data_IF_538118693395
#
_entry.id   IF_538118693395
#
_cell.length_a   1.000
_cell.length_b   1.000
_cell.length_c   1.000
_cell.angle_alpha   90.00
_cell.angle_beta   90.00
_cell.angle_gamma   90.00
#
_symmetry.space_group_name_H-M   'P 1'
#
loop_
_entity.id
_entity.type
_entity.pdbx_description
1 polymer ?
#
# COMPACT_ATOMS: atom_id res chain seq x y z
N UNK A 1 8.68 -21.44 32.40
CA UNK A 1 6.97 -21.32 32.38
C UNK A 1 6.45 -20.24 33.19
N UNK A 2 6.99 -19.01 32.20
CA UNK A 2 5.86 -17.73 32.84
C UNK A 2 5.02 -17.09 31.73
N UNK A 3 4.06 -17.35 32.70
CA UNK A 3 2.43 -17.20 31.75
C UNK A 3 2.51 -15.56 31.10
N UNK A 4 2.21 -15.76 30.12
CA UNK A 4 1.31 -14.77 29.38
C UNK A 4 0.59 -14.22 29.45
N UNK A 5 0.90 -13.23 29.95
CA UNK A 5 -0.10 -11.43 30.16
C UNK A 5 -0.09 -10.80 28.95
N UNK A 6 -1.55 -11.81 28.12
CA UNK A 6 -1.94 -11.06 26.88
C UNK A 6 -3.32 -9.99 27.21
N UNK A 7 -2.19 -8.66 27.36
CA UNK A 7 -3.41 -7.29 27.81
C UNK A 7 -4.09 -7.58 26.08
N UNK A 8 -5.06 -7.38 25.94
CA UNK A 8 -5.68 -7.50 24.84
C UNK A 8 -6.12 -5.90 24.90
N UNK A 9 -5.02 -4.90 24.34
CA UNK A 9 -5.62 -3.48 23.68
C UNK A 9 -6.65 -3.69 22.62
N UNK A 10 -7.74 -3.72 23.58
CA UNK A 10 -8.59 -3.13 22.54
C UNK A 10 -8.93 -1.92 21.80
N UNK A 11 -8.14 -1.54 20.62
CA UNK A 11 -7.96 -0.93 19.59
C UNK A 11 -8.70 -1.05 18.84
N UNK A 12 -10.21 0.02 19.15
CA UNK A 12 -11.01 -0.08 18.14
C UNK A 12 -10.73 1.30 17.12
N UNK A 13 -10.19 0.68 16.58
CA UNK A 13 -9.84 1.57 15.05
C UNK A 13 -10.98 0.90 14.30
N UNK A 14 -12.08 1.90 13.75
CA UNK A 14 -12.88 2.47 13.35
C UNK A 14 -12.82 0.94 12.48
N UNK A 15 -13.46 -0.34 12.51
CA UNK A 15 -14.28 -1.15 11.54
C UNK A 15 -14.30 -0.78 9.95
N UNK A 16 -13.18 -1.14 8.86
CA UNK A 16 -13.40 -1.00 7.88
C UNK A 16 -13.45 -2.25 7.43
N UNK A 17 -13.85 -3.46 8.07
CA UNK A 17 -14.34 -4.48 7.77
C UNK A 17 -15.62 -4.66 7.37
N UNK A 18 -15.96 -5.37 6.29
CA UNK A 18 -17.36 -5.56 5.54
C UNK A 18 -18.43 -4.62 5.13
N UNK A 19 -17.98 -4.16 4.69
CA UNK A 19 -19.08 -3.40 3.61
C UNK A 19 -18.57 -3.08 1.54
N UNK A 20 -18.88 -3.81 0.84
CA UNK A 20 -19.16 -3.25 -0.45
C UNK A 20 -19.92 -2.32 -0.56
N UNK A 21 -20.02 -1.15 0.26
CA UNK A 21 -21.22 -0.10 0.34
C UNK A 21 -20.52 0.70 1.27
N UNK A 22 -19.62 1.22 0.65
CA UNK A 22 -19.26 3.31 0.90
C UNK A 22 -18.13 3.81 0.76
N UNK A 23 -17.40 3.15 -0.08
CA UNK A 23 -16.55 3.67 -0.77
C UNK A 23 -17.29 4.11 -2.42
N UNK A 24 -17.86 4.29 -2.25
CA UNK A 24 -19.10 4.26 -3.29
C UNK A 24 -19.94 6.10 -3.36
N UNK A 25 -19.00 6.69 -2.71
CA UNK A 25 -19.92 8.56 -2.20
C UNK A 25 -18.71 9.09 -2.75
N UNK A 26 -17.47 8.86 -2.93
CA UNK A 26 -16.93 9.98 -3.69
C UNK A 26 -16.60 9.06 -5.33
N UNK A 27 -17.22 9.94 -6.47
CA UNK A 27 -17.47 9.45 -7.86
C UNK A 27 -15.95 10.49 -8.21
N UNK A 28 -15.16 10.76 -7.57
CA UNK A 28 -13.80 10.83 -8.24
C UNK A 28 -12.77 10.19 -7.44
N UNK A 29 -12.14 9.17 -8.73
CA UNK A 29 -10.78 8.52 -7.96
C UNK A 29 -9.78 9.07 -7.33
N UNK A 30 -9.29 10.33 -7.77
CA UNK A 30 -8.30 10.94 -7.09
C UNK A 30 -8.74 11.65 -5.66
N UNK A 31 -10.01 11.82 -5.44
CA UNK A 31 -10.38 11.93 -3.84
C UNK A 31 -10.34 10.93 -2.91
N UNK A 32 -10.19 9.55 -3.79
CA UNK A 32 -10.54 8.72 -3.01
C UNK A 32 -8.93 8.08 -2.96
N UNK A 33 -8.07 8.46 -3.88
CA UNK A 33 -6.65 8.08 -3.52
C UNK A 33 -6.02 9.14 -2.52
N UNK A 34 -6.59 10.43 -2.78
CA UNK A 34 -6.07 11.50 -1.56
C UNK A 34 -6.62 10.66 -0.23
N UNK A 35 -7.55 10.23 -0.02
CA UNK A 35 -8.24 9.48 1.59
C UNK A 35 -7.34 8.61 1.80
N UNK A 36 -7.04 7.78 1.44
CA UNK A 36 -6.16 6.39 1.68
C UNK A 36 -5.11 7.03 2.01
N UNK A 37 -4.54 8.05 1.03
CA UNK A 37 -3.27 8.62 1.55
C UNK A 37 -2.89 9.24 2.61
N UNK A 38 -3.80 10.00 3.60
CA UNK A 38 -4.08 10.57 4.70
C UNK A 38 -4.36 9.57 5.99
N UNK A 39 -5.02 8.52 5.62
CA UNK A 39 -5.34 7.33 6.52
C UNK A 39 -4.46 5.91 6.33
N UNK A 40 -3.68 5.87 5.36
CA UNK A 40 -2.72 5.67 5.28
C UNK A 40 -1.15 5.30 6.42
N UNK A 41 -0.92 6.59 6.65
CA UNK A 41 -0.07 6.79 7.63
C UNK A 41 -0.43 6.05 9.01
N UNK A 42 -1.63 6.23 9.64
CA UNK A 42 -2.02 6.40 10.70
C UNK A 42 -2.11 4.54 10.81
N UNK A 43 -2.76 3.82 9.90
CA UNK A 43 -2.42 2.34 9.87
C UNK A 43 -1.09 1.71 10.01
N UNK A 44 -0.22 2.24 8.95
CA UNK A 44 1.12 1.75 9.41
C UNK A 44 1.68 1.93 10.39
N UNK A 45 1.88 3.31 11.24
CA UNK A 45 2.05 3.75 13.04
C UNK A 45 1.21 2.45 13.54
N UNK A 46 0.14 2.21 13.15
CA UNK A 46 -0.95 1.02 14.32
C UNK A 46 0.23 -0.32 13.71
N UNK A 47 0.03 -0.91 12.53
CA UNK A 47 0.91 -1.79 12.24
C UNK A 47 2.72 -2.04 12.79
N UNK A 48 3.12 -0.72 12.94
CA UNK A 48 4.34 -0.64 13.70
C UNK A 48 3.96 -0.89 15.01
N UNK A 49 2.92 -0.68 16.06
CA UNK A 49 2.92 -0.77 17.27
C UNK A 49 2.45 -1.81 17.52
N UNK A 50 1.74 -2.40 16.78
CA UNK A 50 1.19 -3.90 17.33
C UNK A 50 2.63 -5.08 16.95
N UNK A 51 3.59 -4.67 15.69
CA UNK A 51 4.58 -5.52 15.88
C UNK A 51 5.36 -4.97 16.87
N UNK A 52 5.69 -3.87 17.44
CA UNK A 52 6.46 -4.05 19.17
C UNK A 52 5.99 -4.72 20.31
N UNK A 53 4.46 -5.14 19.96
CA UNK A 53 3.90 -5.03 21.48
C UNK A 53 3.37 -6.83 21.09
N UNK A 54 4.23 -7.56 19.88
CA UNK A 54 4.37 -8.94 19.44
C UNK A 54 2.95 -9.31 18.85
N UNK A 55 1.87 -8.53 18.97
CA UNK A 55 0.77 -8.99 18.24
C UNK A 55 0.24 -8.88 16.72
N UNK A 56 1.32 -9.67 16.18
CA UNK A 56 1.73 -9.91 15.32
C UNK A 56 0.45 -10.16 14.05
N UNK A 57 -0.82 -11.09 14.22
CA UNK A 57 -1.58 -11.71 13.71
C UNK A 57 -2.20 -10.06 13.74
N UNK A 58 -2.40 -9.10 14.79
CA UNK A 58 -3.38 -8.03 14.39
C UNK A 58 -2.37 -6.85 13.54
N UNK A 59 -1.18 -6.96 13.78
CA UNK A 59 -0.37 -6.17 12.69
C UNK A 59 -0.69 -6.85 11.21
N UNK A 60 -0.69 -7.89 11.12
CA UNK A 60 -1.07 -8.64 9.86
C UNK A 60 -2.36 -7.85 8.90
N UNK A 61 -3.24 -8.34 10.02
CA UNK A 61 -4.83 -7.83 9.81
C UNK A 61 -4.63 -6.22 9.23
N UNK A 62 -4.14 -5.53 9.98
CA UNK A 62 -4.27 -4.10 9.67
C UNK A 62 -3.42 -3.79 8.38
N UNK A 63 -2.35 -4.18 8.60
CA UNK A 63 -1.71 -4.17 7.18
C UNK A 63 -2.41 -4.99 5.73
N UNK A 64 -3.09 -5.66 5.65
CA UNK A 64 -3.85 -6.23 4.87
C UNK A 64 -4.83 -5.70 4.68
N UNK A 65 -5.86 -4.79 5.62
CA UNK A 65 -6.79 -3.62 5.37
C UNK A 65 -5.87 -2.37 4.27
N UNK A 66 -4.53 -1.99 5.01
CA UNK A 66 -3.78 -1.24 4.27
C UNK A 66 -4.11 -1.51 2.78
N UNK A 67 -3.34 -2.40 2.79
CA UNK A 67 -3.29 -3.25 1.34
C UNK A 67 -4.21 -3.18 0.30
N UNK A 68 -5.44 -3.57 1.02
CA UNK A 68 -6.81 -3.37 -0.10
C UNK A 68 -6.92 -2.37 -0.25
N UNK A 69 -7.42 -1.03 0.82
CA UNK A 69 -7.48 -0.11 0.48
C UNK A 69 -6.53 0.52 -0.77
N UNK A 70 -5.31 0.43 -0.79
CA UNK A 70 -4.59 0.86 -1.92
C UNK A 70 -4.79 0.55 -3.21
N UNK A 71 -4.97 -1.02 -3.25
CA UNK A 71 -5.66 -1.92 -4.35
C UNK A 71 -6.71 -1.26 -4.97
N UNK A 72 -7.78 -0.75 -4.50
CA UNK A 72 -8.86 -0.14 -4.53
C UNK A 72 -8.57 1.50 -5.17
N UNK A 73 -7.61 1.99 -4.71
CA UNK A 73 -8.24 3.25 -5.11
C UNK A 73 -6.75 3.51 -6.59
N UNK A 74 -5.92 2.38 -6.40
CA UNK A 74 -5.15 2.43 -7.61
C UNK A 74 -6.10 1.63 -8.71
N UNK A 75 -7.01 0.90 -8.23
CA UNK A 75 -7.97 0.40 -9.49
C UNK A 75 -8.82 1.31 -9.89
N UNK A 76 -9.32 2.46 -8.71
CA UNK A 76 -10.20 3.39 -9.56
C UNK A 76 -9.43 4.20 -10.26
N UNK A 77 -8.45 4.65 -10.01
CA UNK A 77 -7.45 5.55 -10.97
C UNK A 77 -7.20 4.98 -11.86
N UNK A 78 -6.51 3.69 -12.15
CA UNK A 78 -6.74 3.21 -13.47
C UNK A 78 -7.91 3.02 -14.25
N UNK A 79 -9.19 3.05 -14.14
CA UNK A 79 -10.36 2.52 -14.61
C UNK A 79 -11.18 3.98 -14.86
N UNK A 80 -10.17 5.01 -14.21
CA UNK A 80 -10.98 6.42 -14.40
C UNK A 80 -10.32 6.89 -16.01
N UNK A 81 -10.15 6.37 -16.66
CA UNK A 81 -9.33 6.57 -17.95
C UNK A 81 -8.67 7.85 -17.85
N UNK A 82 -8.08 8.07 -17.09
CA UNK A 82 -7.53 9.42 -17.07
C UNK A 82 -5.63 9.32 -17.29
N UNK A 83 -5.24 9.98 -18.17
CA UNK A 83 -3.94 9.92 -18.94
C UNK A 83 -3.11 10.60 -17.67
N UNK A 84 -1.96 9.61 -16.79
CA UNK A 84 -1.39 9.78 -15.47
C UNK A 84 -0.51 10.55 -15.94
N UNK A 85 0.25 10.69 -17.44
CA UNK A 85 1.57 11.66 -17.91
C UNK A 85 0.69 13.13 -17.85
N UNK A 86 -0.50 13.31 -18.01
CA UNK A 86 -0.49 14.60 -18.28
C UNK A 86 -1.69 15.37 -17.18
N UNK A 87 -1.78 14.01 -16.43
CA UNK A 87 -3.05 14.38 -15.40
C UNK A 87 -2.35 13.71 -13.90
N UNK A 88 -1.56 14.09 -13.34
CA UNK A 88 -0.76 13.37 -12.64
C UNK A 88 -1.23 13.21 -11.14
N UNK A 89 -2.06 13.81 -10.58
CA UNK A 89 -2.76 14.16 -9.63
C UNK A 89 -2.95 13.10 -8.11
N UNK A 90 -4.36 12.25 -8.35
CA UNK A 90 -4.35 10.94 -7.67
C UNK A 90 -3.21 9.97 -7.82
N UNK A 91 -2.92 9.63 -8.91
CA UNK A 91 -1.80 8.68 -9.56
C UNK A 91 0.03 8.77 -8.66
N UNK A 92 0.46 10.46 -8.60
CA UNK A 92 1.72 10.63 -8.25
C UNK A 92 1.43 11.25 -6.97
N UNK A 93 0.22 11.59 -5.92
CA UNK A 93 -0.06 10.93 -4.65
C UNK A 93 -0.01 9.65 -4.45
N UNK A 94 -0.78 8.65 -5.19
CA UNK A 94 -0.97 7.35 -4.50
C UNK A 94 0.66 7.23 -4.55
N UNK A 95 1.32 7.07 -5.19
CA UNK A 95 2.92 6.74 -5.63
C UNK A 95 4.18 7.44 -4.61
N UNK A 96 3.66 8.61 -4.43
CA UNK A 96 4.90 9.00 -3.27
C UNK A 96 4.40 8.45 -2.02
N UNK A 97 3.20 8.19 -1.83
CA UNK A 97 2.28 7.18 -0.17
C UNK A 97 3.58 6.32 -0.40
N UNK A 98 3.19 5.29 -1.36
CA UNK A 98 3.44 4.11 -1.85
C UNK A 98 4.93 4.29 -1.67
N UNK A 99 6.04 4.49 -2.16
CA UNK A 99 7.20 4.60 -1.77
C UNK A 99 7.48 5.03 -0.27
N UNK A 100 6.58 6.12 0.48
CA UNK A 100 6.95 5.97 1.68
C UNK A 100 6.72 4.31 2.71
N UNK A 101 5.49 4.12 2.47
CA UNK A 101 5.28 2.82 3.10
C UNK A 101 5.57 2.18 2.51
N UNK A 102 5.98 1.36 1.39
CA UNK A 102 7.11 0.30 1.24
C UNK A 102 8.10 0.30 2.23
N UNK A 103 9.35 1.72 1.89
CA UNK A 103 10.47 2.06 3.25
C UNK A 103 10.39 1.51 4.77
N UNK A 104 9.24 2.35 4.89
CA UNK A 104 8.65 1.97 6.53
C UNK A 104 8.97 0.70 6.68
N UNK A 105 7.99 -0.26 5.45
CA UNK A 105 7.77 -1.84 5.96
C UNK A 105 8.90 -2.33 6.04
N UNK A 106 9.43 -1.82 4.96
CA UNK A 106 11.50 -2.75 5.02
C UNK A 106 11.63 -2.35 6.23
N UNK A 107 11.89 -1.54 6.85
CA UNK A 107 12.09 -1.81 8.44
C UNK A 107 11.74 -1.81 9.68
N UNK A 108 9.95 -2.19 9.64
CA UNK A 108 9.33 -2.76 10.63
C UNK A 108 9.66 -4.36 10.01
N UNK A 109 9.83 -5.13 9.06
CA UNK A 109 10.00 -6.72 8.77
C UNK A 109 11.17 -6.88 9.46
N UNK A 110 12.27 -5.65 9.15
CA UNK A 110 13.45 -6.05 9.53
C UNK A 110 13.31 -6.40 11.18
N UNK A 111 12.50 -5.84 11.98
CA UNK A 111 12.05 -6.00 13.39
C UNK A 111 11.26 -7.26 14.42
N UNK A 112 10.84 -7.87 12.85
CA UNK A 112 10.09 -9.03 13.16
C UNK A 112 10.82 -10.40 12.87
N UNK A 113 10.48 -11.47 14.20
CA UNK A 113 11.29 -12.52 14.02
C UNK A 113 11.16 -13.23 12.64
N UNK A 114 11.98 -14.19 12.86
CA UNK A 114 12.49 -14.70 11.24
C UNK A 114 10.75 -15.57 10.68
N UNK A 115 10.50 -16.29 11.66
CA UNK A 115 9.11 -17.12 11.18
C UNK A 115 7.68 -16.15 11.02
N UNK A 116 7.92 -15.07 11.52
CA UNK A 116 6.73 -14.11 11.20
C UNK A 116 6.98 -12.94 9.60
N UNK A 117 7.97 -12.83 9.14
CA UNK A 117 8.73 -11.79 8.42
C UNK A 117 7.88 -12.17 6.63
N UNK A 118 7.59 -13.33 6.19
CA UNK A 118 7.15 -13.92 5.42
C UNK A 118 5.79 -13.34 4.79
N UNK A 119 4.78 -13.17 5.76
CA UNK A 119 3.33 -12.42 5.41
C UNK A 119 3.78 -10.91 5.17
N UNK A 120 4.23 -10.15 5.87
CA UNK A 120 4.37 -9.19 5.49
C UNK A 120 5.36 -8.91 4.17
N UNK A 121 6.34 -9.38 4.40
CA UNK A 121 7.15 -9.39 2.87
C UNK A 121 6.38 -9.78 1.85
N UNK A 122 5.36 -10.53 1.91
CA UNK A 122 4.11 -11.02 0.81
C UNK A 122 3.46 -9.26 0.61
N UNK A 123 2.50 -9.23 1.28
CA UNK A 123 2.44 -7.54 1.07
C UNK A 123 3.24 -6.53 0.78
N UNK A 124 4.30 -6.38 1.16
CA UNK A 124 5.90 -5.47 0.67
C UNK A 124 5.69 -5.51 -0.82
N UNK A 125 5.56 -6.86 -1.26
CA UNK A 125 6.00 -7.03 -2.67
C UNK A 125 4.66 -7.02 -3.86
N UNK A 126 3.40 -6.48 -2.82
CA UNK A 126 2.50 -6.48 -3.57
C UNK A 126 2.56 -5.21 -3.75
N UNK A 127 2.95 -4.10 -2.83
CA UNK A 127 2.63 -2.68 -2.75
C UNK A 127 3.35 -2.14 -3.44
N UNK A 128 5.08 -2.52 -3.72
CA UNK A 128 5.75 -2.52 -4.91
C UNK A 128 5.78 -2.24 -5.78
N UNK A 129 5.06 -3.91 -6.05
CA UNK A 129 4.88 -3.88 -7.69
C UNK A 129 3.30 -2.70 -8.11
N UNK A 130 2.11 -2.16 -7.17
CA UNK A 130 2.12 -1.41 -7.76
C UNK A 130 2.30 0.25 -7.70
N UNK A 131 3.47 0.25 -7.03
CA UNK A 131 4.08 1.45 -6.72
C UNK A 131 4.50 1.36 -8.38
N UNK A 132 5.49 0.67 -9.02
CA UNK A 132 6.12 0.34 -9.78
C UNK A 132 5.31 0.35 -11.02
N UNK A 133 4.14 -0.18 -10.87
CA UNK A 133 2.59 0.16 -12.20
C UNK A 133 2.44 1.76 -12.04
N UNK A 134 2.39 2.39 -11.14
CA UNK A 134 2.33 4.10 -10.88
C UNK A 134 3.10 4.77 -11.57
N UNK A 135 4.29 4.01 -11.26
CA UNK A 135 5.93 5.00 -11.85
C UNK A 135 5.56 5.03 -13.60
N UNK A 136 5.24 3.51 -14.06
CA UNK A 136 5.51 3.28 -15.38
C UNK A 136 3.93 4.29 -15.81
N UNK A 137 2.91 4.27 -15.51
CA UNK A 137 2.09 4.79 -15.67
C UNK A 137 1.96 6.71 -15.59
N UNK A 138 3.33 7.05 -14.88
CA UNK A 138 3.62 8.30 -15.01
C UNK A 138 4.40 9.03 -15.52
N UNK A 139 5.39 8.23 -15.44
CA UNK A 139 6.63 7.95 -17.00
C UNK A 139 6.29 7.15 -18.06
N UNK A 140 6.04 7.23 -19.07
CA UNK A 140 6.02 5.85 -19.59
C UNK A 140 7.30 6.23 -20.59
N UNK A 141 7.59 7.22 -20.87
CA UNK A 141 9.00 7.20 -21.96
C UNK A 141 10.19 7.29 -20.98
N UNK A 142 10.41 6.01 -20.49
CA UNK A 142 11.71 5.86 -19.91
C UNK A 142 12.89 5.88 -20.93
N UNK A 143 14.52 6.45 -20.44
CA UNK A 143 15.23 5.90 -21.57
C UNK A 143 15.69 4.25 -21.96
N UNK A 144 15.40 3.89 -20.36
CA UNK A 144 16.21 2.46 -20.27
C UNK A 144 15.13 1.76 -20.70
N UNK A 145 13.73 1.59 -21.00
CA UNK A 145 12.70 0.77 -21.59
C UNK A 145 13.04 0.86 -23.21
N UNK A 146 13.52 1.61 -23.75
CA UNK A 146 13.94 1.64 -25.55
C UNK A 146 14.88 1.32 -25.80
N UNK A 147 16.13 0.85 -25.23
CA UNK A 147 17.35 0.39 -25.49
C UNK A 147 17.68 -1.18 -26.11
N UNK A 148 16.10 -1.72 -25.89
CA UNK A 148 15.91 -2.99 -26.09
C UNK A 148 15.24 -3.21 -27.91
N UNK A 149 14.71 -2.39 -28.10
CA UNK A 149 14.08 -2.27 -29.67
C UNK A 149 15.07 -1.86 -30.62
N UNK A 150 16.34 -2.06 -30.71
CA UNK A 150 17.18 -2.04 -31.86
C UNK A 150 16.72 -3.09 -32.84
N UNK A 151 16.00 -2.68 -33.82
CA UNK A 151 15.84 -4.03 -34.69
C UNK A 151 17.00 -3.86 -35.45
N UNK A 152 17.80 -4.94 -35.89
CA UNK A 152 18.81 -5.20 -36.62
C UNK A 152 18.63 -4.62 -37.75
N UNK A 153 19.32 -3.79 -38.23
CA UNK A 153 19.43 -3.07 -39.36
C UNK A 153 20.10 -3.64 -40.51
N UNK A 154 19.37 -3.82 -41.99
CA UNK A 154 19.47 -4.59 -43.15
C UNK A 154 21.25 -5.17 -43.40
#
# INVERSE_FOLDING_TARGET
MKLARRIAVLATVLFFGASGGAAAQSTDPVQKAKVVVRQGEAQLELVRREVKAENYDEALRVLSEYRDAIKSAHAGLKASGRDAEKKPGGFKNLQIHLRRSVQRLDQTILSLPVEQREPFEAIRRELDAMDKELIDALFPRQPAKKAGETKPGR
#
